data_IF_291705104259
#
_entry.id   IF_291705104259
#
_cell.length_a   1.000
_cell.length_b   1.000
_cell.length_c   1.000
_cell.angle_alpha   90.00
_cell.angle_beta   90.00
_cell.angle_gamma   90.00
#
_symmetry.space_group_name_H-M   'P 1'
#
loop_
_entity.id
_entity.type
_entity.pdbx_description
1 polymer ?
#
# COMPACT_ATOMS: atom_id res chain seq x y z
N UNK A 1 -9.16 19.97 5.86
CA UNK A 1 -9.75 18.98 6.54
C UNK A 1 -9.58 18.11 4.76
N UNK A 2 -9.36 18.49 3.97
CA UNK A 2 -9.30 18.22 2.92
C UNK A 2 -8.36 16.97 2.69
N UNK A 3 -7.05 17.99 2.55
CA UNK A 3 -5.95 16.94 2.80
C UNK A 3 -5.86 15.77 3.66
N UNK A 4 -6.36 16.08 4.71
CA UNK A 4 -6.29 14.67 6.30
C UNK A 4 -7.19 13.79 5.20
N UNK A 5 -8.43 14.18 5.32
CA UNK A 5 -9.54 13.41 4.18
C UNK A 5 -9.02 12.40 3.14
N UNK A 6 -8.10 12.88 1.79
CA UNK A 6 -7.30 12.63 1.10
C UNK A 6 -6.37 11.60 1.77
N UNK A 7 -5.72 11.75 2.33
CA UNK A 7 -4.62 11.36 3.09
C UNK A 7 -5.12 9.93 3.82
N UNK A 8 -6.30 10.11 4.76
CA UNK A 8 -6.56 8.81 5.37
C UNK A 8 -6.98 8.19 4.26
N UNK A 9 -7.94 8.08 3.02
CA UNK A 9 -8.15 7.66 1.80
C UNK A 9 -6.93 6.68 1.42
N UNK A 10 -6.20 7.91 1.14
CA UNK A 10 -4.57 7.21 0.54
C UNK A 10 -4.06 5.99 1.31
N UNK A 11 -3.95 5.95 2.29
CA UNK A 11 -3.45 4.96 3.37
C UNK A 11 -4.26 3.89 3.47
N UNK A 12 -5.62 3.79 3.51
CA UNK A 12 -6.45 2.54 3.66
C UNK A 12 -5.77 1.47 1.86
N UNK A 13 -6.38 2.91 0.59
CA UNK A 13 -5.99 2.21 -0.55
C UNK A 13 -4.61 2.44 -0.53
N UNK A 14 -3.56 2.59 -0.36
CA UNK A 14 -2.38 2.56 -0.61
C UNK A 14 -1.47 0.91 0.38
N UNK A 15 -2.49 0.73 1.44
CA UNK A 15 -2.13 -0.49 1.83
C UNK A 15 -2.71 -1.91 1.37
N UNK A 16 -4.02 -1.98 1.08
CA UNK A 16 -4.14 -2.82 0.14
C UNK A 16 -4.27 -3.09 -0.89
N UNK A 17 -3.52 -2.00 -1.52
CA UNK A 17 -2.50 -2.64 -3.15
C UNK A 17 -1.19 -2.67 -3.09
N UNK A 18 -0.54 -1.93 -2.04
CA UNK A 18 0.55 -2.60 -0.99
C UNK A 18 0.79 -4.13 -0.76
N UNK A 19 -0.25 -4.36 -0.18
CA UNK A 19 -0.61 -6.01 0.03
C UNK A 19 -0.77 -7.27 -1.05
N UNK A 20 -1.62 -6.51 -1.41
CA UNK A 20 -1.95 -7.14 -2.81
C UNK A 20 -1.06 -7.69 -4.12
N UNK A 21 -0.01 -6.32 -3.78
CA UNK A 21 0.52 -6.46 -4.90
C UNK A 21 2.41 -7.19 -4.46
N UNK A 22 2.29 -6.80 -3.05
CA UNK A 22 3.18 -7.31 -2.20
C UNK A 22 3.14 -9.50 -2.45
N UNK A 23 1.97 -9.79 -1.92
CA UNK A 23 1.31 -10.94 -1.67
C UNK A 23 1.93 -11.86 -3.49
N UNK A 24 1.29 -11.27 -4.45
CA UNK A 24 1.46 -11.27 -6.10
C UNK A 24 3.01 -11.72 -6.06
N UNK A 25 3.63 -10.59 -5.95
CA UNK A 25 5.21 -10.53 -5.92
C UNK A 25 5.65 -11.75 -5.27
N UNK A 26 5.59 -11.61 -3.85
CA UNK A 26 6.49 -12.76 -3.12
C UNK A 26 6.00 -14.07 -3.89
N UNK A 27 5.08 -14.60 -4.18
CA UNK A 27 3.78 -15.72 -4.65
C UNK A 27 5.07 -16.12 -5.98
N UNK A 28 5.04 -15.18 -6.76
CA UNK A 28 6.20 -15.30 -8.04
C UNK A 28 7.71 -15.35 -7.96
N UNK A 29 7.67 -14.60 -7.13
CA UNK A 29 9.43 -14.68 -7.28
C UNK A 29 10.04 -15.57 -6.20
N UNK A 30 9.23 -16.13 -5.11
CA UNK A 30 10.19 -16.84 -3.91
C UNK A 30 10.13 -18.12 -4.34
N UNK A 31 11.12 -18.25 -3.80
CA UNK A 31 11.51 -19.90 -4.01
C UNK A 31 11.72 -20.95 -2.72
N UNK A 32 11.11 -20.20 -1.46
CA UNK A 32 10.59 -20.96 -0.44
C UNK A 32 9.60 -21.96 -1.27
N UNK A 33 9.79 -23.36 -0.93
CA UNK A 33 9.26 -24.52 -1.34
C UNK A 33 8.13 -24.80 0.09
N UNK A 34 8.69 -24.23 1.31
CA UNK A 34 7.95 -24.64 2.65
C UNK A 34 6.92 -23.48 3.02
N UNK A 35 5.92 -23.81 3.23
CA UNK A 35 5.11 -22.95 3.12
C UNK A 35 4.91 -21.35 2.85
N UNK A 36 4.99 -20.93 1.42
CA UNK A 36 5.35 -20.13 0.94
C UNK A 36 4.09 -18.88 0.60
N UNK A 37 2.78 -19.71 0.86
CA UNK A 37 1.68 -18.98 1.50
C UNK A 37 1.62 -17.90 2.82
N UNK A 38 2.37 -18.48 3.57
CA UNK A 38 2.63 -17.81 4.95
C UNK A 38 3.94 -16.83 4.94
N UNK A 39 4.93 -17.22 4.28
CA UNK A 39 6.06 -16.33 3.77
C UNK A 39 5.20 -14.97 2.98
N UNK A 40 4.05 -15.25 1.92
CA UNK A 40 3.59 -14.29 0.65
C UNK A 40 2.74 -13.54 1.56
N UNK A 41 1.79 -13.79 2.39
CA UNK A 41 0.54 -13.02 3.76
C UNK A 41 1.69 -12.30 4.72
N UNK A 42 2.60 -12.62 5.26
CA UNK A 42 3.13 -12.17 6.42
C UNK A 42 3.90 -11.02 5.80
N UNK A 43 4.86 -10.74 4.28
CA UNK A 43 5.40 -10.26 3.94
C UNK A 43 4.28 -9.13 3.31
N UNK A 44 3.17 -9.68 2.72
CA UNK A 44 2.48 -8.57 2.51
C UNK A 44 1.93 -8.00 3.20
N UNK A 45 1.22 -8.55 4.44
CA UNK A 45 0.74 -7.66 5.63
C UNK A 45 1.64 -6.63 6.72
N UNK A 46 2.75 -6.83 6.57
CA UNK A 46 3.39 -6.41 7.42
C UNK A 46 4.96 -5.64 7.22
N UNK A 47 5.11 -5.62 6.12
CA UNK A 47 6.28 -5.24 4.91
C UNK A 47 5.36 -4.10 3.54
N UNK A 48 4.83 -4.93 2.56
CA UNK A 48 4.46 -4.63 1.26
C UNK A 48 2.96 -3.57 1.50
N UNK A 49 2.27 -4.01 2.64
CA UNK A 49 1.05 -3.20 3.12
C UNK A 49 1.38 -1.99 3.26
N UNK A 50 2.31 -1.63 4.84
CA UNK A 50 3.18 -0.37 5.47
C UNK A 50 3.77 0.20 4.73
N UNK A 51 4.10 -0.08 3.42
CA UNK A 51 4.71 0.92 2.56
C UNK A 51 4.14 1.40 1.56
N UNK A 52 3.00 0.59 1.22
CA UNK A 52 2.20 0.99 -0.06
C UNK A 52 1.44 2.14 0.95
N UNK A 53 0.88 1.77 2.04
CA UNK A 53 0.35 2.78 2.89
C UNK A 53 1.47 4.42 3.23
N UNK A 54 2.46 4.07 3.38
CA UNK A 54 3.04 5.65 3.99
C UNK A 54 2.92 6.00 1.81
N UNK A 55 2.49 5.51 1.06
CA UNK A 55 2.97 5.64 -0.70
C UNK A 55 1.66 6.28 -0.40
N UNK A 56 1.00 5.59 -0.32
CA UNK A 56 -1.15 6.33 -0.25
C UNK A 56 -1.38 7.55 0.52
N UNK A 57 -0.60 7.81 1.44
CA UNK A 57 -0.18 8.93 2.33
C UNK A 57 0.07 10.25 2.04
N UNK A 58 0.79 10.02 1.32
CA UNK A 58 1.99 11.14 0.92
C UNK A 58 0.97 11.73 -0.68
N UNK A 59 0.74 10.58 -1.77
CA UNK A 59 -0.22 10.97 -2.74
C UNK A 59 -1.44 11.36 -2.52
N UNK A 60 -2.19 11.35 -1.01
CA UNK A 60 -3.14 11.66 -0.88
C UNK A 60 -3.07 12.87 -0.36
N UNK A 61 -2.08 12.99 0.52
CA UNK A 61 -2.05 14.92 1.38
C UNK A 61 -1.83 15.62 -0.14
N UNK A 62 -0.92 14.78 -1.08
CA UNK A 62 0.12 16.29 -2.03
C UNK A 62 -1.69 16.32 -2.90
N UNK A 63 -2.44 15.26 -3.43
CA UNK A 63 -3.62 15.42 -3.95
C UNK A 63 -4.52 16.66 -3.63
N UNK A 64 -4.56 16.68 -2.25
CA UNK A 64 -6.01 17.35 -1.67
C UNK A 64 -5.36 18.34 -1.30
N UNK A 65 -3.94 18.61 -1.51
CA UNK A 65 -3.33 20.01 -1.31
C UNK A 65 -3.33 20.82 -2.80
N UNK A 66 -3.86 19.91 -3.56
CA UNK A 66 -4.40 20.48 -4.85
C UNK A 66 -5.35 21.92 -4.74
N UNK A 67 -5.01 23.33 -5.30
CA UNK A 67 -5.89 24.02 -5.46
C UNK A 67 -6.70 24.23 -6.76
N UNK A 68 -8.22 23.86 -6.79
CA UNK A 68 -8.83 24.14 -8.04
C UNK A 68 -8.15 24.84 -9.06
N UNK A 69 -7.55 24.95 -10.40
CA UNK A 69 -7.39 26.46 -11.80
C UNK A 69 -8.64 26.35 -11.53
N UNK A 70 -8.37 28.54 -11.78
CA UNK A 70 -9.21 29.39 -11.24
C UNK A 70 -9.75 29.44 -12.71
#
# INVERSE_FOLDING_TARGET
MRRLGFGVVGVIAGFALGAVAGYALVSLLSSNVHDSAVEASMTAVFVAGPIGALIGLVAGIVRGGRKPPA
#
